data_IF_756022369339
#
_entry.id   IF_756022369339
#
_cell.length_a   1.000
_cell.length_b   1.000
_cell.length_c   1.000
_cell.angle_alpha   90.00
_cell.angle_beta   90.00
_cell.angle_gamma   90.00
#
_symmetry.space_group_name_H-M   'P 1'
#
loop_
_entity.id
_entity.type
_entity.pdbx_description
1 polymer ?
#
# COMPACT_ATOMS: atom_id res chain seq x y z
N UNK A 1 -0.53 19.68 18.09
CA UNK A 1 0.56 18.76 17.08
C UNK A 1 0.70 17.42 17.82
N UNK A 2 -0.55 16.29 16.89
CA UNK A 2 -0.57 14.96 17.42
C UNK A 2 0.93 14.69 16.43
N UNK A 3 2.02 13.34 17.29
CA UNK A 3 2.68 13.01 16.64
C UNK A 3 2.51 11.44 15.88
N UNK A 4 2.17 11.89 14.23
CA UNK A 4 1.47 10.86 13.38
C UNK A 4 2.99 9.67 13.55
N UNK A 5 2.54 9.22 15.02
CA UNK A 5 3.46 7.52 14.90
C UNK A 5 3.22 6.99 13.12
N UNK A 6 4.03 7.17 12.47
CA UNK A 6 4.21 6.29 11.23
C UNK A 6 4.01 4.89 11.27
N UNK A 7 3.20 4.50 11.30
CA UNK A 7 3.37 3.11 11.39
C UNK A 7 2.91 3.13 10.23
N UNK A 8 4.14 3.04 9.24
CA UNK A 8 4.42 2.33 8.31
C UNK A 8 4.06 0.67 8.62
N UNK A 9 3.03 0.03 8.51
CA UNK A 9 2.30 -1.67 8.49
C UNK A 9 2.73 -1.63 7.39
N UNK A 10 3.71 -2.18 7.17
CA UNK A 10 5.02 -2.53 5.76
C UNK A 10 3.62 -4.07 5.44
N UNK A 11 2.81 -3.61 4.99
CA UNK A 11 1.84 -4.70 4.05
C UNK A 11 2.84 -5.84 3.20
N UNK A 12 3.64 -6.33 4.42
CA UNK A 12 4.13 -7.90 3.61
C UNK A 12 3.07 -8.64 4.05
N UNK A 13 2.45 -9.38 2.96
CA UNK A 13 1.62 -10.27 2.73
C UNK A 13 2.42 -11.54 3.04
N UNK A 14 2.87 -11.82 4.51
CA UNK A 14 3.22 -13.19 5.05
C UNK A 14 2.52 -14.20 4.63
N UNK A 15 2.49 -14.12 3.76
CA UNK A 15 2.09 -15.99 3.60
C UNK A 15 3.32 -16.59 4.24
N UNK A 16 3.58 -16.33 5.71
CA UNK A 16 4.42 -16.84 6.79
C UNK A 16 3.49 -18.07 6.62
N UNK A 17 3.36 -19.45 6.28
CA UNK A 17 2.30 -20.42 7.05
C UNK A 17 3.12 -20.99 8.12
N UNK A 18 3.30 -20.75 9.39
CA UNK A 18 3.66 -21.05 10.44
C UNK A 18 2.56 -20.75 11.51
N UNK A 19 1.77 -21.58 11.74
CA UNK A 19 0.63 -21.49 12.65
C UNK A 19 1.37 -22.12 14.67
N UNK A 20 0.82 -20.93 15.25
CA UNK A 20 0.03 -21.03 16.86
C UNK A 20 -1.02 -20.01 16.12
N UNK A 21 -2.46 -20.78 17.20
CA UNK A 21 -3.45 -19.81 17.35
C UNK A 21 -3.27 -19.08 18.61
N UNK A 22 -3.39 -17.64 18.29
CA UNK A 22 -3.50 -17.04 19.19
C UNK A 22 -5.23 -17.10 18.94
N UNK A 23 -5.64 -17.12 20.52
CA UNK A 23 -6.95 -16.86 20.86
C UNK A 23 -7.38 -15.90 20.24
N UNK A 24 -8.77 -15.65 20.04
CA UNK A 24 -9.79 -14.03 19.98
C UNK A 24 -9.37 -13.53 20.54
N UNK A 25 -8.93 -12.40 20.85
CA UNK A 25 -8.43 -11.38 21.80
C UNK A 25 -9.46 -10.18 21.40
N UNK A 26 -10.50 -9.71 21.51
CA UNK A 26 -11.27 -8.72 21.30
C UNK A 26 -10.37 -7.15 21.73
N UNK A 27 -9.35 -7.41 22.43
CA UNK A 27 -8.42 -6.77 23.37
C UNK A 27 -7.18 -6.47 22.49
N UNK A 28 -6.84 -6.83 21.27
CA UNK A 28 -5.30 -7.06 21.24
C UNK A 28 -4.76 -6.34 20.65
N UNK A 29 -3.55 -6.10 20.85
CA UNK A 29 -3.48 -4.81 20.38
C UNK A 29 -3.09 -3.86 19.39
N UNK A 30 -3.12 -4.36 18.59
CA UNK A 30 -2.97 -4.18 17.19
C UNK A 30 -4.37 -4.60 16.10
N UNK A 31 -4.36 -4.29 15.16
CA UNK A 31 -5.32 -4.32 14.28
C UNK A 31 -4.80 -4.30 12.59
N UNK A 32 -5.87 -5.13 11.97
CA UNK A 32 -5.24 -5.68 10.70
C UNK A 32 -6.28 -6.24 9.36
N UNK A 33 -5.86 -6.39 8.43
CA UNK A 33 -7.08 -7.31 7.61
C UNK A 33 -7.35 -8.44 7.58
N UNK A 34 -8.49 -9.22 7.82
CA UNK A 34 -8.71 -10.40 7.50
C UNK A 34 -8.06 -11.42 6.50
N UNK A 35 -7.84 -12.70 6.75
CA UNK A 35 -7.80 -13.26 5.58
C UNK A 35 -8.46 -13.41 4.33
N UNK A 36 -7.63 -13.16 3.00
CA UNK A 36 -8.53 -12.73 2.14
C UNK A 36 -8.70 -11.48 1.54
N UNK A 37 -8.31 -10.15 2.38
CA UNK A 37 -8.74 -9.43 1.94
C UNK A 37 -7.00 -8.50 1.70
N UNK A 38 -6.89 -8.22 0.29
CA UNK A 38 -6.12 -7.03 0.03
C UNK A 38 -6.11 -5.77 0.79
N UNK A 39 -4.31 -5.44 1.21
CA UNK A 39 -4.57 -3.74 1.29
C UNK A 39 -4.87 -2.59 0.22
N UNK A 40 -4.58 -3.08 -0.63
CA UNK A 40 -5.08 -1.90 -2.11
C UNK A 40 -6.53 -2.81 -2.64
N UNK A 41 -7.41 -2.59 -2.35
CA UNK A 41 -8.50 -3.32 -3.32
C UNK A 41 -9.29 -2.22 -4.25
N UNK A 42 -9.36 -2.76 -5.42
CA UNK A 42 -10.03 -2.32 -6.30
C UNK A 42 -11.89 -1.70 -6.10
N UNK A 43 -12.24 -1.03 -6.53
CA UNK A 43 -13.96 -0.80 -6.42
C UNK A 43 -14.26 0.03 -7.42
N UNK A 44 -15.39 -0.51 -8.17
CA UNK A 44 -15.67 -0.05 -9.62
C UNK A 44 -16.61 1.76 -8.90
N UNK A 45 -16.56 2.76 -9.93
CA UNK A 45 -17.31 3.50 -9.92
C UNK A 45 -18.81 3.66 -9.30
N UNK A 46 -18.87 4.12 -8.11
CA UNK A 46 -20.65 4.71 -7.94
C UNK A 46 -20.96 3.21 -7.30
N UNK A 47 -20.40 2.34 -6.91
CA UNK A 47 -20.18 0.90 -6.26
C UNK A 47 -19.63 0.87 -5.29
N UNK A 48 -20.34 -0.56 -4.02
CA UNK A 48 -19.44 -0.44 -2.95
C UNK A 48 -18.99 -1.99 -3.00
N UNK A 49 -17.68 -2.09 -2.21
CA UNK A 49 -16.76 -3.33 -1.82
C UNK A 49 -16.61 -3.84 -0.38
N UNK A 50 -16.58 -5.27 -0.06
CA UNK A 50 -16.65 -4.98 1.50
C UNK A 50 -15.00 -5.47 1.59
N UNK A 51 -14.71 -4.83 2.58
CA UNK A 51 -13.32 -5.24 3.20
C UNK A 51 -13.42 -5.61 4.73
N UNK A 52 -12.45 -6.76 5.28
CA UNK A 52 -12.80 -7.32 6.25
C UNK A 52 -11.69 -7.26 7.17
N UNK A 53 -12.06 -6.65 8.29
CA UNK A 53 -10.83 -6.05 9.25
C UNK A 53 -11.08 -6.79 10.94
N UNK A 54 -9.75 -6.76 11.76
CA UNK A 54 -10.35 -6.93 13.27
C UNK A 54 -9.03 -7.37 13.58
N UNK A 55 -9.04 -7.79 15.22
CA UNK A 55 -7.94 -7.50 16.27
C UNK A 55 -6.50 -8.37 15.57
N UNK A 56 -5.22 -8.16 15.78
CA UNK A 56 -4.18 -8.64 15.99
C UNK A 56 -3.50 -8.56 16.88
N UNK A 57 -2.58 -9.51 17.15
CA UNK A 57 -1.53 -10.06 17.76
C UNK A 57 -0.49 -8.71 17.99
N UNK A 58 0.57 -9.18 18.61
CA UNK A 58 1.70 -7.94 18.95
C UNK A 58 2.52 -8.25 18.00
N UNK A 59 2.74 -9.40 16.92
CA UNK A 59 3.01 -9.58 15.58
C UNK A 59 2.20 -9.29 14.61
N UNK A 60 1.52 -8.41 14.49
CA UNK A 60 0.25 -8.17 13.52
C UNK A 60 -0.10 -9.42 13.00
N UNK A 61 -0.61 -10.46 13.57
CA UNK A 61 -1.45 -11.32 13.08
C UNK A 61 -2.64 -11.69 13.41
N UNK A 62 -3.04 -11.80 12.50
CA UNK A 62 -4.74 -11.58 12.67
C UNK A 62 -5.16 -12.52 13.41
N UNK A 63 -5.83 -12.37 14.46
CA UNK A 63 -6.52 -12.71 15.64
C UNK A 63 -7.76 -12.99 15.82
N UNK A 64 -8.76 -11.74 15.24
CA UNK A 64 -9.98 -11.51 15.18
C UNK A 64 -10.52 -11.45 16.47
N UNK A 65 -11.79 -11.15 16.06
CA UNK A 65 -13.01 -10.64 17.65
C UNK A 65 -13.37 -12.25 17.99
N UNK A 66 -13.93 -11.84 19.61
CA UNK A 66 -14.36 -13.30 20.09
C UNK A 66 -15.93 -13.49 19.84
N UNK A 67 -16.26 -12.32 19.67
CA UNK A 67 -17.81 -12.50 19.18
C UNK A 67 -18.35 -11.53 17.83
N UNK A 68 -19.83 -11.83 17.38
CA UNK A 68 -19.83 -11.47 15.80
C UNK A 68 -20.70 -9.85 16.60
N UNK A 69 -20.75 -9.52 17.75
CA UNK A 69 -21.14 -8.33 18.18
C UNK A 69 -20.23 -7.21 18.94
N UNK A 70 -18.90 -7.79 18.82
CA UNK A 70 -17.81 -7.21 18.92
C UNK A 70 -17.49 -6.64 17.25
N UNK A 71 -17.32 -7.61 16.44
CA UNK A 71 -16.83 -7.13 15.36
C UNK A 71 -17.74 -6.66 14.26
N UNK A 72 -19.38 -6.64 14.79
CA UNK A 72 -20.37 -5.43 14.23
C UNK A 72 -20.08 -3.85 14.89
N UNK A 73 -19.65 -3.60 15.91
CA UNK A 73 -19.60 -2.33 17.12
C UNK A 73 -18.25 -1.95 17.33
N UNK A 74 -17.25 -2.75 17.58
CA UNK A 74 -16.11 -1.98 18.08
C UNK A 74 -15.01 -1.95 16.64
N UNK A 75 -15.72 -1.73 15.33
CA UNK A 75 -14.27 -1.04 14.34
C UNK A 75 -15.28 -0.20 14.17
N UNK A 76 -14.48 0.99 14.49
CA UNK A 76 -13.91 2.71 14.09
C UNK A 76 -13.74 3.25 12.81
N UNK A 77 -14.01 4.36 12.84
CA UNK A 77 -13.09 4.74 11.37
C UNK A 77 -12.70 6.45 12.05
N UNK A 78 -11.48 6.36 11.88
CA UNK A 78 -10.98 8.66 11.43
C UNK A 78 -11.41 8.93 9.90
N UNK A 79 -11.57 10.48 10.29
CA UNK A 79 -11.55 10.78 9.12
C UNK A 79 -11.05 10.87 8.27
N UNK A 80 -11.53 10.62 6.62
CA UNK A 80 -10.56 10.19 5.38
C UNK A 80 -9.64 11.69 5.28
N UNK A 81 -8.68 11.25 5.44
CA UNK A 81 -7.70 12.03 5.13
C UNK A 81 -7.08 12.30 3.52
N UNK A 82 -6.92 10.97 2.53
CA UNK A 82 -7.00 10.98 1.19
C UNK A 82 -7.77 10.65 0.68
N UNK A 83 -8.37 11.45 -0.56
CA UNK A 83 -9.40 10.83 -1.21
C UNK A 83 -11.00 10.59 -1.12
N UNK A 84 -11.26 11.58 -0.06
CA UNK A 84 -12.27 11.91 0.73
C UNK A 84 -12.65 12.04 -0.35
N UNK A 85 -12.64 12.74 -1.67
CA UNK A 85 -13.55 12.66 -2.79
C UNK A 85 -14.00 11.88 -3.64
N UNK A 86 -13.81 11.09 -3.52
CA UNK A 86 -12.95 9.92 -4.49
C UNK A 86 -13.92 8.60 -3.64
N UNK A 87 -13.81 8.73 -2.24
CA UNK A 87 -15.21 7.38 -1.64
C UNK A 87 -15.76 8.01 -1.08
N UNK A 88 -17.22 7.74 -0.55
CA UNK A 88 -18.05 8.07 0.82
C UNK A 88 -17.37 7.27 1.97
N UNK A 89 -17.60 7.92 3.17
CA UNK A 89 -16.96 7.36 4.76
C UNK A 89 -17.22 6.12 4.58
N UNK A 90 -16.50 5.51 5.56
CA UNK A 90 -16.73 3.74 5.42
C UNK A 90 -17.64 3.34 6.10
N UNK A 91 -18.25 2.49 6.54
CA UNK A 91 -19.22 1.79 7.25
C UNK A 91 -19.04 0.54 7.67
N UNK A 92 -19.76 0.04 8.85
CA UNK A 92 -19.75 -1.27 9.60
C UNK A 92 -20.77 -1.93 8.68
N UNK A 93 -20.89 -2.82 8.15
CA UNK A 93 -22.39 -3.22 7.53
C UNK A 93 -22.81 -4.91 8.19
N UNK A 94 -21.79 -5.66 8.84
CA UNK A 94 -21.75 -7.24 9.76
C UNK A 94 -20.67 -7.20 10.25
N UNK A 95 -20.48 -8.98 10.15
CA UNK A 95 -19.26 -9.80 10.35
C UNK A 95 -19.77 -10.87 10.18
N UNK A 96 -18.38 -11.22 9.53
CA UNK A 96 -18.00 -12.89 8.88
C UNK A 96 -16.98 -13.56 9.99
N UNK A 97 -17.43 -14.91 10.07
CA UNK A 97 -17.08 -15.82 10.56
C UNK A 97 -15.91 -16.03 9.99
N UNK A 98 -14.70 -16.28 10.34
CA UNK A 98 -13.18 -16.89 9.49
C UNK A 98 -12.80 -18.03 10.44
N UNK A 99 -13.12 -18.85 9.31
CA UNK A 99 -12.84 -20.16 9.70
C UNK A 99 -11.79 -21.10 9.91
N UNK A 100 -10.89 -19.87 8.68
CA UNK A 100 -9.16 -20.32 8.26
C UNK A 100 -8.72 -20.68 9.59
N UNK A 101 -9.01 -19.50 10.64
CA UNK A 101 -8.22 -19.53 11.85
C UNK A 101 -9.01 -20.08 12.97
N UNK A 102 -7.74 -20.83 13.89
CA UNK A 102 -8.38 -21.94 14.94
C UNK A 102 -8.40 -21.49 16.35
N UNK A 103 -9.55 -21.39 17.18
CA UNK A 103 -10.55 -21.37 16.84
C UNK A 103 -11.22 -20.33 15.79
N UNK A 104 -12.54 -20.77 15.23
CA UNK A 104 -13.27 -19.68 14.37
C UNK A 104 -13.33 -18.20 15.08
N UNK A 105 -12.86 -17.22 14.74
CA UNK A 105 -13.21 -16.02 15.08
C UNK A 105 -14.31 -15.16 13.70
N UNK A 106 -14.14 -13.78 14.44
CA UNK A 106 -15.17 -12.64 13.70
C UNK A 106 -14.26 -11.71 13.27
N UNK A 107 -14.65 -11.61 11.95
CA UNK A 107 -14.01 -9.91 11.38
C UNK A 107 -15.35 -8.66 10.75
N UNK A 108 -14.86 -8.22 10.62
CA UNK A 108 -16.04 -6.80 10.81
C UNK A 108 -16.03 -6.67 9.53
N UNK A 109 -17.40 -6.44 8.71
CA UNK A 109 -17.41 -6.47 7.49
C UNK A 109 -17.75 -4.80 7.20
N UNK A 110 -16.70 -4.07 6.72
CA UNK A 110 -16.35 -2.67 6.22
C UNK A 110 -16.73 -2.53 4.69
N UNK A 111 -17.91 -1.95 4.59
CA UNK A 111 -18.26 -1.51 2.95
C UNK A 111 -17.98 -0.09 3.02
N UNK A 112 -17.17 0.07 1.35
CA UNK A 112 -16.76 1.21 1.12
C UNK A 112 -17.34 1.32 -0.55
N UNK A 113 -17.64 2.71 -0.46
CA UNK A 113 -18.99 3.24 -1.83
C UNK A 113 -17.64 4.33 -2.16
N UNK A 114 -17.10 3.90 -3.67
CA UNK A 114 -16.53 5.17 -4.40
C UNK A 114 -17.71 5.73 -5.32
N UNK A 115 -17.45 7.16 -5.22
CA UNK A 115 -18.33 8.16 -5.59
C UNK A 115 -18.33 7.61 -7.19
N UNK A 116 -19.37 8.20 -7.85
CA UNK A 116 -19.44 8.42 -8.89
C UNK A 116 -18.85 9.22 -10.17
N UNK A 117 -18.23 8.88 -11.43
CA UNK A 117 -17.23 10.01 -11.67
C UNK A 117 -16.01 10.03 -11.62
N UNK A 118 -15.49 9.87 -10.32
CA UNK A 118 -13.73 9.81 -9.78
C UNK A 118 -13.40 8.65 -10.04
N UNK A 119 -11.97 8.76 -10.55
CA UNK A 119 -11.29 8.05 -10.67
C UNK A 119 -9.67 7.97 -9.48
N UNK A 120 -8.80 7.15 -9.08
CA UNK A 120 -8.15 7.34 -8.34
C UNK A 120 -8.04 6.25 -6.91
N UNK A 121 -6.75 6.63 -6.10
CA UNK A 121 -7.15 5.72 -4.78
C UNK A 121 -7.46 6.77 -3.38
N UNK A 122 -7.87 6.27 -2.56
CA UNK A 122 -8.01 6.64 -1.23
C UNK A 122 -7.70 5.55 0.13
N UNK A 123 -7.36 6.51 0.61
CA UNK A 123 -7.16 5.52 1.80
C UNK A 123 -7.82 6.32 3.63
N UNK A 124 -7.99 4.78 4.32
CA UNK A 124 -8.88 5.25 4.86
C UNK A 124 -8.58 4.48 6.64
N UNK A 125 -8.27 4.74 7.97
CA UNK A 125 -8.16 4.27 8.77
C UNK A 125 -9.20 3.92 9.51
N UNK A 126 -8.63 2.54 9.85
CA UNK A 126 -10.12 1.87 11.07
C UNK A 126 -9.12 1.09 11.76
N UNK A 127 -10.21 1.59 13.04
CA UNK A 127 -9.45 1.00 14.05
C UNK A 127 -10.42 0.15 15.13
N UNK A 128 -9.89 -0.34 16.33
CA UNK A 128 -10.43 -1.40 17.64
C UNK A 128 -10.80 -0.39 18.63
N UNK A 129 -11.71 0.19 18.71
CA UNK A 129 -12.71 0.76 20.30
C UNK A 129 -12.57 0.41 21.40
N UNK A 130 -12.07 -1.11 21.10
CA UNK A 130 -11.97 -1.52 22.13
C UNK A 130 -10.42 -1.58 23.32
N UNK A 131 -9.59 -1.38 22.53
CA UNK A 131 -8.37 -0.66 22.66
C UNK A 131 -8.08 0.73 22.50
N UNK A 132 -8.48 1.49 21.90
CA UNK A 132 -8.63 3.03 21.02
C UNK A 132 -7.89 2.79 19.51
N UNK A 133 -7.50 4.14 19.41
CA UNK A 133 -7.21 4.44 17.91
C UNK A 133 -5.22 4.10 17.71
N UNK A 134 -4.59 3.42 18.91
CA UNK A 134 -3.41 2.75 18.65
C UNK A 134 -3.49 1.37 18.16
N UNK A 135 -5.05 0.66 18.36
CA UNK A 135 -4.80 -0.64 17.41
C UNK A 135 -5.57 -0.30 16.15
N UNK A 136 -5.11 0.09 14.91
CA UNK A 136 -5.04 0.47 13.77
C UNK A 136 -5.13 -0.22 12.54
N UNK A 137 -5.75 -0.27 11.93
CA UNK A 137 -5.15 -0.48 10.07
C UNK A 137 -5.25 0.52 8.97
N UNK A 138 -4.45 0.76 8.00
CA UNK A 138 -4.94 1.93 7.21
C UNK A 138 -5.09 0.68 5.73
N UNK A 139 -6.55 1.14 5.22
CA UNK A 139 -6.59 0.14 3.84
C UNK A 139 -6.85 1.08 3.08
N UNK A 140 -6.07 0.89 1.86
CA UNK A 140 -6.45 1.68 0.42
C UNK A 140 -7.57 1.26 0.03
N UNK A 141 -8.47 1.93 -0.90
CA UNK A 141 -9.26 1.43 -2.24
C UNK A 141 -9.00 2.35 -3.16
N UNK A 142 -8.76 1.46 -4.29
CA UNK A 142 -9.07 2.53 -5.83
C UNK A 142 -9.89 2.30 -6.59
N UNK A 143 -10.24 3.25 -7.69
CA UNK A 143 -11.43 3.27 -8.39
C UNK A 143 -10.28 3.76 -10.22
N UNK A 144 -10.93 2.88 -11.01
CA UNK A 144 -10.19 2.93 -12.71
C UNK A 144 -10.52 4.05 -13.20
N UNK A 145 -10.24 4.62 -13.97
CA UNK A 145 -10.84 5.83 -14.94
C UNK A 145 -12.04 4.69 -15.89
N UNK A 146 -13.05 5.46 -15.51
CA UNK A 146 -14.32 5.58 -16.58
C UNK A 146 -13.83 4.80 -18.06
N UNK A 147 -13.99 4.20 -19.23
CA UNK A 147 -13.12 3.76 -20.46
C UNK A 147 -13.59 5.13 -20.99
N UNK A 148 -14.17 5.99 -20.98
CA UNK A 148 -14.68 7.35 -21.84
C UNK A 148 -13.91 8.77 -20.98
N UNK A 149 -13.13 8.08 -20.20
CA UNK A 149 -12.06 9.12 -19.09
C UNK A 149 -10.82 8.89 -20.51
N UNK A 150 -10.26 9.84 -21.21
CA UNK A 150 -9.14 10.07 -21.57
C UNK A 150 -7.68 10.19 -20.61
N UNK A 151 -7.35 9.45 -19.75
CA UNK A 151 -6.34 10.06 -18.96
C UNK A 151 -4.79 9.89 -19.55
N UNK A 152 -4.12 11.31 -19.35
CA UNK A 152 -3.12 11.98 -20.14
C UNK A 152 -1.61 10.85 -19.42
N UNK A 153 -0.85 10.46 -20.28
CA UNK A 153 0.32 9.99 -20.06
C UNK A 153 1.20 11.06 -19.05
N UNK A 154 1.42 10.52 -18.00
CA UNK A 154 2.58 11.64 -17.08
C UNK A 154 4.30 11.93 -17.77
N UNK A 155 4.07 12.74 -18.30
CA UNK A 155 5.36 13.23 -19.01
C UNK A 155 6.30 14.08 -18.58
N UNK A 156 7.95 13.80 -18.78
CA UNK A 156 8.57 14.47 -17.76
C UNK A 156 9.42 14.05 -16.45
N UNK A 157 8.80 12.92 -16.22
CA UNK A 157 8.82 12.50 -15.28
C UNK A 157 10.48 11.80 -15.13
N UNK A 158 10.65 11.72 -13.57
CA UNK A 158 12.39 11.51 -13.32
C UNK A 158 11.76 10.44 -12.77
N UNK A 159 12.65 9.39 -12.52
CA UNK A 159 12.35 8.10 -11.46
C UNK A 159 13.94 7.78 -11.26
N UNK A 160 14.32 7.62 -9.43
CA UNK A 160 15.80 7.39 -9.10
C UNK A 160 15.56 5.84 -8.09
N UNK A 161 16.34 5.30 -8.46
CA UNK A 161 16.21 4.27 -7.81
C UNK A 161 17.81 4.38 -7.23
N UNK A 162 17.80 4.00 -5.85
CA UNK A 162 18.82 4.31 -4.70
C UNK A 162 19.20 3.38 -3.67
N UNK A 163 20.17 2.91 -3.05
CA UNK A 163 20.53 2.25 -1.90
C UNK A 163 20.83 3.16 -0.99
N UNK A 164 19.43 3.28 0.05
CA UNK A 164 19.92 4.78 0.93
C UNK A 164 20.23 3.97 2.63
N UNK A 165 20.45 2.65 2.72
CA UNK A 165 21.08 1.21 3.58
C UNK A 165 22.46 1.95 2.95
N UNK A 166 22.96 1.97 4.96
CA UNK A 166 24.61 1.83 4.85
C UNK A 166 25.22 0.25 4.72
N UNK A 167 23.58 -0.49 4.33
CA UNK A 167 24.38 -1.94 4.05
C UNK A 167 24.49 -2.23 2.91
N UNK A 168 24.43 -2.70 2.23
CA UNK A 168 25.03 -4.00 1.12
C UNK A 168 25.29 -3.17 -0.14
N UNK A 169 24.67 -3.45 -1.37
CA UNK A 169 25.41 -2.82 -2.83
C UNK A 169 25.41 -1.38 -2.93
N UNK A 170 26.35 -0.97 -3.26
CA UNK A 170 25.87 0.70 -3.85
C UNK A 170 25.15 0.65 -5.28
N UNK A 171 23.79 1.25 -5.11
CA UNK A 171 23.05 1.37 -6.36
C UNK A 171 22.81 2.94 -6.06
N UNK A 172 22.35 3.12 -7.59
CA UNK A 172 21.73 4.96 -7.61
C UNK A 172 21.64 4.66 -9.55
N UNK A 173 20.62 4.44 -9.59
CA UNK A 173 20.15 4.28 -10.82
C UNK A 173 19.52 5.74 -11.58
N UNK A 174 19.62 6.37 -12.00
CA UNK A 174 17.97 7.33 -12.36
C UNK A 174 17.98 7.53 -13.94
N UNK A 175 16.83 8.35 -14.62
CA UNK A 175 16.87 9.18 -15.61
C UNK A 175 15.30 9.88 -15.50
N UNK A 176 15.45 10.70 -16.26
CA UNK A 176 14.58 11.62 -16.80
C UNK A 176 14.01 11.98 -18.18
N UNK A 177 13.06 13.06 -18.49
CA UNK A 177 12.31 12.98 -19.16
C UNK A 177 11.90 11.75 -19.85
N UNK A 178 11.06 10.69 -19.00
CA UNK A 178 10.27 9.43 -18.93
C UNK A 178 9.04 9.39 -19.19
N UNK A 179 8.27 9.21 -19.96
CA UNK A 179 6.67 9.20 -20.19
C UNK A 179 6.10 7.93 -19.64
N UNK A 180 5.31 8.01 -18.61
CA UNK A 180 4.59 6.94 -17.73
C UNK A 180 3.52 6.89 -17.98
N UNK A 181 2.71 5.74 -18.13
CA UNK A 181 1.98 4.99 -19.52
C UNK A 181 0.94 4.39 -18.12
N UNK A 182 -0.46 4.10 -18.21
CA UNK A 182 -1.19 3.32 -17.24
C UNK A 182 -0.76 2.16 -17.78
N UNK A 183 -0.71 0.92 -16.64
CA UNK A 183 -0.02 -0.05 -16.77
C UNK A 183 -1.19 -1.26 -17.77
N UNK A 184 -2.35 -1.19 -18.10
CA UNK A 184 -3.19 -1.58 -19.00
C UNK A 184 -2.47 -1.52 -20.55
N UNK A 185 -1.46 -0.26 -20.65
CA UNK A 185 -1.23 0.35 -22.31
C UNK A 185 0.35 -0.07 -22.74
N UNK A 186 0.86 -0.97 -21.55
CA UNK A 186 2.27 -1.65 -21.60
C UNK A 186 1.95 -2.89 -21.39
N UNK A 187 2.35 -4.19 -22.71
CA UNK A 187 1.96 -5.35 -22.54
C UNK A 187 3.13 -5.85 -21.59
N UNK A 188 4.02 -5.36 -21.50
CA UNK A 188 5.74 -5.74 -20.65
C UNK A 188 5.70 -5.20 -19.70
N UNK A 189 4.71 -4.44 -18.98
CA UNK A 189 4.82 -3.91 -17.74
C UNK A 189 4.19 -5.11 -16.85
N UNK A 190 5.36 -4.86 -15.36
CA UNK A 190 4.83 -6.26 -14.59
C UNK A 190 3.39 -5.57 -13.84
N UNK A 191 3.24 -4.90 -13.98
CA UNK A 191 1.64 -4.33 -12.93
C UNK A 191 0.44 -4.18 -14.22
N UNK A 192 0.57 -5.19 -15.02
CA UNK A 192 -0.47 -5.52 -16.14
C UNK A 192 -1.42 -5.87 -15.31
N UNK A 193 -2.27 -6.08 -15.55
CA UNK A 193 -3.60 -7.31 -14.95
C UNK A 193 -3.11 -8.02 -13.23
N UNK A 194 -2.54 -6.94 -12.68
CA UNK A 194 -2.11 -7.17 -11.13
C UNK A 194 -2.49 -6.77 -10.16
N UNK A 195 -3.45 -7.59 -9.38
CA UNK A 195 -3.97 -7.75 -8.07
C UNK A 195 -3.27 -6.74 -7.60
N UNK A 196 -4.32 -5.50 -7.30
CA UNK A 196 -3.81 -4.66 -5.82
C UNK A 196 -3.27 -3.32 -6.95
N UNK A 197 -2.93 -3.30 -8.42
CA UNK A 197 -2.59 -2.34 -9.26
C UNK A 197 -4.18 -1.45 -9.81
N UNK A 198 -3.79 0.03 -10.42
CA UNK A 198 -4.09 0.26 -11.16
C UNK A 198 -3.76 0.73 -12.76
N UNK A 199 -5.18 0.60 -13.14
CA UNK A 199 -5.00 0.01 -14.50
C UNK A 199 -5.07 1.19 -15.49
N UNK A 200 -5.68 1.81 -15.41
CA UNK A 200 -6.32 2.84 -16.48
C UNK A 200 -5.57 4.28 -15.79
N UNK A 201 -4.51 4.36 -15.18
CA UNK A 201 -4.30 6.13 -15.17
C UNK A 201 -2.28 5.41 -14.59
N UNK A 202 -1.78 6.46 -14.93
CA UNK A 202 -0.16 6.26 -14.81
C UNK A 202 -0.09 6.05 -13.43
N UNK A 203 0.72 5.30 -12.49
CA UNK A 203 1.17 5.40 -11.14
C UNK A 203 2.66 5.46 -10.41
N UNK A 204 3.13 5.42 -9.99
CA UNK A 204 4.43 5.86 -9.20
C UNK A 204 5.34 3.89 -9.35
N UNK A 205 4.38 2.91 -9.34
CA UNK A 205 4.75 1.65 -9.87
C UNK A 205 5.23 1.81 -11.81
N UNK A 206 4.52 2.31 -12.24
CA UNK A 206 4.27 2.69 -13.47
C UNK A 206 5.55 3.50 -14.18
N UNK A 207 6.00 3.89 -13.26
CA UNK A 207 7.13 5.30 -13.27
C UNK A 207 8.38 4.14 -13.35
N UNK A 208 8.59 3.39 -12.34
CA UNK A 208 9.64 2.27 -12.16
C UNK A 208 9.65 1.31 -13.60
N UNK A 209 8.45 0.77 -14.11
CA UNK A 209 8.54 0.06 -15.17
C UNK A 209 8.96 1.04 -16.29
N UNK A 210 9.01 2.49 -16.29
CA UNK A 210 9.32 3.35 -17.54
C UNK A 210 10.84 3.75 -17.04
N UNK A 211 11.37 3.75 -16.07
CA UNK A 211 12.81 3.06 -15.80
C UNK A 211 13.67 1.58 -15.88
N UNK A 212 12.45 0.61 -16.43
CA UNK A 212 13.50 -0.84 -16.82
C UNK A 212 12.66 -0.91 -17.86
N UNK A 213 12.20 -0.30 -18.53
CA UNK A 213 11.89 -0.26 -20.13
C UNK A 213 13.26 0.60 -20.65
N UNK A 214 13.71 1.53 -19.95
CA UNK A 214 15.02 1.81 -20.50
C UNK A 214 16.20 1.74 -20.11
N UNK A 215 16.03 0.63 -19.51
CA UNK A 215 17.33 -0.51 -19.55
C UNK A 215 18.18 -0.58 -17.93
N UNK A 216 17.33 0.79 -17.38
CA UNK A 216 18.32 0.74 -16.07
C UNK A 216 18.20 -0.31 -14.68
N UNK A 217 17.69 -0.67 -14.81
CA UNK A 217 16.94 -1.87 -13.69
C UNK A 217 16.04 -2.97 -14.45
N UNK A 218 15.90 -4.13 -13.46
CA UNK A 218 14.93 -4.99 -13.56
C UNK A 218 14.33 -5.00 -11.66
N UNK A 219 12.98 -5.47 -12.39
CA UNK A 219 12.36 -5.70 -11.10
C UNK A 219 11.52 -6.81 -10.79
N UNK A 220 10.99 -7.77 -9.82
CA UNK A 220 9.60 -8.54 -9.18
C UNK A 220 8.96 -7.79 -8.37
N UNK A 221 7.89 -7.77 -8.63
CA UNK A 221 6.10 -7.36 -8.17
C UNK A 221 5.65 -8.76 -7.92
N UNK A 222 4.82 -8.62 -6.41
CA UNK A 222 3.52 -9.45 -6.28
C UNK A 222 2.64 -8.65 -5.81
N UNK A 223 1.29 -8.70 -6.27
CA UNK A 223 0.08 -8.20 -6.01
C UNK A 223 0.14 -6.24 -5.43
N UNK A 224 0.89 -5.86 -6.86
CA UNK A 224 1.46 -4.40 -6.62
C UNK A 224 2.66 -4.14 -5.72
N UNK A 225 3.02 -5.08 -5.00
CA UNK A 225 4.68 -4.60 -4.41
C UNK A 225 5.88 -4.91 -4.93
N UNK A 226 7.05 -4.12 -4.99
CA UNK A 226 7.97 -4.19 -5.12
C UNK A 226 8.97 -5.07 -4.72
N UNK A 227 9.32 -6.37 -4.75
CA UNK A 227 10.07 -7.20 -3.77
C UNK A 227 11.59 -6.80 -3.97
N UNK A 228 11.96 -6.95 -5.54
CA UNK A 228 13.36 -6.94 -5.84
C UNK A 228 13.77 -6.04 -6.75
N UNK A 229 15.03 -4.86 -6.60
CA UNK A 229 15.09 -4.46 -8.03
C UNK A 229 16.72 -4.86 -8.54
N UNK A 230 17.57 -4.95 -9.24
CA UNK A 230 18.39 -5.20 -9.94
C UNK A 230 18.87 -4.33 -10.96
N UNK A 231 20.04 -3.53 -10.44
CA UNK A 231 20.89 -2.57 -11.11
C UNK A 231 21.16 -2.98 -12.61
N UNK A 232 21.48 -1.89 -13.49
CA UNK A 232 22.33 -2.30 -15.08
C UNK A 232 23.82 -3.03 -14.50
N UNK A 233 24.41 -2.84 -13.68
CA UNK A 233 25.79 -3.88 -13.06
C UNK A 233 25.02 -5.57 -12.89
N UNK A 234 24.05 -5.60 -12.62
CA UNK A 234 23.56 -7.10 -11.72
C UNK A 234 23.36 -6.90 -9.92
N UNK A 235 23.82 -5.60 -9.82
CA UNK A 235 23.63 -5.77 -8.26
C UNK A 235 21.92 -6.11 -7.77
N UNK A 236 21.86 -7.12 -7.23
CA UNK A 236 20.48 -7.06 -6.88
C UNK A 236 20.07 -6.86 -4.90
N UNK A 237 18.86 -6.08 -4.84
CA UNK A 237 18.51 -5.78 -3.41
C UNK A 237 16.87 -6.67 -3.37
N UNK A 238 17.19 -7.75 -2.34
CA UNK A 238 16.01 -7.97 -1.49
C UNK A 238 15.44 -7.59 -0.59
N UNK A 239 14.33 -7.92 0.05
CA UNK A 239 14.00 -8.08 1.46
C UNK A 239 14.61 -8.69 2.51
N UNK A 240 14.89 -8.10 3.62
CA UNK A 240 15.53 -8.53 4.47
C UNK A 240 15.75 -8.20 5.78
N UNK A 241 15.57 -8.98 6.88
CA UNK A 241 15.01 -8.86 8.20
C UNK A 241 16.48 -9.06 9.07
N UNK A 242 16.96 -8.12 9.56
CA UNK A 242 18.20 -8.71 10.70
C UNK A 242 17.92 -9.72 11.81
N UNK A 243 18.72 -10.33 12.04
CA UNK A 243 18.66 -10.80 13.71
C UNK A 243 17.51 -9.79 15.15
N UNK A 244 17.80 -8.97 15.13
CA UNK A 244 17.30 -7.67 15.54
C UNK A 244 16.24 -7.47 15.22
N UNK A 245 15.44 -8.62 14.27
CA UNK A 245 14.24 -7.61 13.71
C UNK A 245 14.07 -6.41 12.86
N UNK A 246 14.99 -6.07 12.38
CA UNK A 246 14.74 -4.82 12.01
C UNK A 246 15.07 -4.92 10.27
N UNK A 247 13.64 -4.12 9.90
CA UNK A 247 13.48 -4.66 8.06
C UNK A 247 14.18 -3.49 7.27
N UNK A 248 14.45 -3.92 6.19
CA UNK A 248 15.35 -3.35 5.11
C UNK A 248 14.34 -4.42 3.62
N UNK A 249 13.60 -3.14 3.20
CA UNK A 249 13.36 -3.77 1.70
C UNK A 249 13.16 -2.45 0.73
N UNK A 250 11.87 -1.86 -0.40
CA UNK A 250 11.98 -0.91 -1.20
C UNK A 250 10.90 -0.19 -0.64
N UNK A 251 11.46 0.92 -0.48
CA UNK A 251 10.66 2.20 0.00
C UNK A 251 10.26 3.05 -0.87
N UNK A 252 9.05 4.06 -1.84
CA UNK A 252 9.32 4.68 -2.60
C UNK A 252 7.78 6.50 -1.64
N UNK A 253 8.63 7.11 -2.61
CA UNK A 253 7.99 8.89 -2.65
C UNK A 253 8.15 8.77 -4.00
N UNK A 254 7.26 10.12 -4.16
CA UNK A 254 6.93 10.98 -5.24
C UNK A 254 7.17 12.41 -4.76
N UNK A 255 7.76 13.44 -5.43
CA UNK A 255 8.27 14.11 -5.19
C UNK A 255 7.73 15.36 -6.14
N UNK A 256 6.43 15.95 -5.71
CA UNK A 256 5.95 17.07 -6.74
C UNK A 256 5.92 18.68 -6.31
N UNK A 257 6.57 19.36 -7.10
CA UNK A 257 7.04 20.39 -6.98
C UNK A 257 8.13 20.68 -5.42
N UNK A 258 9.16 20.16 -5.36
CA UNK A 258 9.68 20.09 -4.00
C UNK A 258 9.61 19.54 -3.36
N UNK A 259 8.02 19.01 -2.91
CA UNK A 259 7.09 18.11 -1.92
C UNK A 259 6.87 17.02 -2.03
N UNK A 260 6.72 16.51 -0.70
CA UNK A 260 6.59 14.78 -1.05
C UNK A 260 5.01 14.60 -0.79
N UNK A 261 4.28 14.00 -1.78
CA UNK A 261 3.31 13.82 -1.95
C UNK A 261 2.69 12.83 -1.04
N UNK A 262 2.03 13.52 -0.09
CA UNK A 262 1.47 12.71 1.24
C UNK A 262 1.00 11.42 1.28
N UNK A 263 0.13 11.27 0.35
CA UNK A 263 -0.48 10.04 -0.48
C UNK A 263 0.91 8.38 -0.20
N UNK A 264 1.81 8.84 -0.63
CA UNK A 264 3.05 7.87 -0.77
C UNK A 264 3.48 7.48 0.66
N UNK A 265 2.93 8.07 1.96
CA UNK A 265 2.98 7.40 2.99
C UNK A 265 2.48 6.40 3.57
N UNK A 266 0.95 6.93 2.83
CA UNK A 266 0.38 5.15 3.68
C UNK A 266 -0.30 4.62 2.26
N UNK A 267 -0.27 4.68 0.84
CA UNK A 267 -0.58 4.28 -0.22
C UNK A 267 0.66 3.39 -1.43
N UNK A 268 -0.02 2.08 -1.99
CA UNK A 268 1.33 2.05 -2.33
C UNK A 268 1.44 2.43 -3.92
N UNK A 269 3.00 2.13 -4.13
CA UNK A 269 2.99 2.77 -5.79
C UNK A 269 2.52 2.58 -6.45
N UNK A 270 1.81 1.17 -6.56
CA UNK A 270 1.00 0.64 -7.64
C UNK A 270 -0.69 1.12 -7.82
N UNK A 271 -0.93 2.13 -6.83
CA UNK A 271 -2.25 2.79 -7.25
C UNK A 271 -2.08 4.38 -6.74
N UNK A 272 -1.09 4.86 -6.59
CA UNK A 272 -0.67 6.58 -6.34
C UNK A 272 -0.25 7.43 -7.87
N UNK A 273 -1.18 8.41 -8.30
CA UNK A 273 -0.87 8.77 -9.54
C UNK A 273 0.47 9.00 -9.36
N UNK A 274 0.99 9.41 -10.44
CA UNK A 274 2.07 10.13 -11.05
C UNK A 274 1.20 11.07 -11.85
N UNK A 275 1.99 12.15 -12.16
CA UNK A 275 1.64 13.51 -12.95
C UNK A 275 2.89 13.84 -13.61
N UNK A 276 2.78 15.12 -14.69
CA UNK A 276 3.85 15.52 -15.66
C UNK A 276 4.53 16.52 -14.05
N UNK A 277 5.80 15.89 -14.66
CA UNK A 277 7.08 16.53 -14.15
C UNK A 277 7.46 16.38 -12.72
N UNK A 278 6.63 15.31 -11.99
CA UNK A 278 7.27 14.67 -11.02
C UNK A 278 8.84 14.00 -10.87
N UNK A 279 9.35 13.67 -9.83
CA UNK A 279 10.14 12.48 -9.22
C UNK A 279 9.91 11.59 -8.40
N UNK A 280 9.43 10.23 -9.45
CA UNK A 280 9.64 9.34 -8.90
C UNK A 280 10.76 8.32 -7.82
N UNK A 281 11.16 8.41 -6.45
CA UNK A 281 11.82 7.58 -5.69
C UNK A 281 11.55 6.58 -5.59
N UNK A 282 12.35 5.90 -5.45
CA UNK A 282 12.50 4.36 -4.40
C UNK A 282 13.86 3.91 -4.63
N UNK A 283 13.92 3.93 -2.57
CA UNK A 283 15.09 4.07 -1.50
C UNK A 283 14.75 2.25 -0.91
N UNK A 284 16.00 1.48 -1.20
CA UNK A 284 16.50 0.57 -0.67
C UNK A 284 16.90 0.72 0.94
N UNK A 285 16.27 0.32 1.63
CA UNK A 285 16.71 0.27 3.01
C UNK A 285 15.66 0.15 4.57
N UNK A 286 16.03 0.61 5.41
CA UNK A 286 14.97 0.76 6.68
C UNK A 286 13.93 1.97 6.35
N UNK A 287 12.77 1.97 7.09
CA UNK A 287 12.00 2.93 6.77
C UNK A 287 12.31 4.58 7.25
N UNK A 288 13.53 4.41 7.79
CA UNK A 288 13.90 5.87 8.53
C UNK A 288 15.12 6.28 7.58
N UNK A 289 15.77 5.06 7.30
CA UNK A 289 16.92 5.66 5.93
C UNK A 289 16.57 6.01 5.14
N UNK A 290 15.40 5.11 3.97
CA UNK A 290 14.90 5.96 3.30
C UNK A 290 14.07 7.50 3.15
N UNK A 291 13.28 7.62 4.60
CA UNK A 291 12.64 9.37 4.61
C UNK A 291 13.88 9.86 4.86
N UNK A 292 15.65 9.84 5.23
CA UNK A 292 16.18 10.83 5.58
C UNK A 292 16.55 10.85 4.46
N UNK A 293 16.46 10.27 3.19
CA UNK A 293 17.02 10.04 2.04
C UNK A 293 16.33 11.15 0.87
N UNK A 294 14.43 10.59 1.18
CA UNK A 294 13.68 11.69 0.80
C UNK A 294 13.51 12.70 0.96
N UNK A 295 14.11 12.64 2.18
CA UNK A 295 14.00 14.49 3.03
C UNK A 295 15.21 15.21 2.21
N UNK A 296 16.04 14.76 1.53
CA UNK A 296 17.56 15.40 0.75
C UNK A 296 16.93 15.65 -0.24
N UNK A 297 15.97 14.78 -1.12
CA UNK A 297 15.55 15.56 -2.64
C UNK A 297 14.78 16.62 -2.71
N UNK A 298 14.00 17.36 -1.16
CA UNK A 298 13.23 18.49 -1.68
C UNK A 298 14.16 19.45 -2.27
#
# INVERSE_FOLDING_TARGET
>A
MKKRIISTMLALTMVASMSIPTFAATTDPNFTTAPGTAFSTPVTAGNSVTLKVGPANDRYVFSGYTSKTDAETKTLFLPIEYGDDIINKPVVTGATEITSVTPSVWASNVEVTAKSGTYGPASFTAYNDAVGESAYVDMTVYVEADAATDVADAEKVKVIVHNASTRGVAMNEDKENLTVKPAEDSANNPFKDSAGAAQSYPTAADALYSLMDAGAVSFTQSGGYVSEITDSKGNKLEPYTSPDWTYYGWNYCIIRNKEIVPETEVMSASVVPVQEGDTVCWAYGTTDEANIYFESLK
#
